data_IF_824078791532
#
_entry.id   IF_824078791532
#
_cell.length_a   1.000
_cell.length_b   1.000
_cell.length_c   1.000
_cell.angle_alpha   90.00
_cell.angle_beta   90.00
_cell.angle_gamma   90.00
#
_symmetry.space_group_name_H-M   'P 1'
#
loop_
_entity.id
_entity.type
_entity.pdbx_description
1 polymer ?
#
# COMPACT_ATOMS: atom_id res chain seq x y z
N UNK A 1 -12.86 -5.25 30.40
CA UNK A 1 -12.36 -5.56 29.32
C UNK A 1 -11.13 -4.55 28.48
N UNK A 2 -9.83 -5.06 28.63
CA UNK A 2 -9.00 -4.73 28.22
C UNK A 2 -9.06 -4.91 26.29
N UNK A 3 -9.25 -4.75 25.50
CA UNK A 3 -8.76 -4.86 24.06
C UNK A 3 -7.87 -5.08 23.76
N UNK A 4 -7.61 -6.35 23.36
CA UNK A 4 -6.21 -6.63 23.34
C UNK A 4 -6.01 -6.16 21.97
N UNK A 5 -5.24 -5.37 21.27
CA UNK A 5 -5.24 -4.78 19.96
C UNK A 5 -4.64 -5.84 19.26
N UNK A 6 -3.24 -6.51 19.67
CA UNK A 6 -2.68 -7.91 18.93
C UNK A 6 -3.25 -8.88 18.82
N UNK A 7 -4.75 -8.90 18.99
CA UNK A 7 -5.75 -10.31 17.83
C UNK A 7 -6.15 -9.55 16.65
N UNK A 8 -6.05 -8.08 16.60
CA UNK A 8 -6.85 -7.39 15.22
C UNK A 8 -6.32 -8.04 14.14
N UNK A 9 -7.00 -9.11 13.33
CA UNK A 9 -6.89 -9.36 12.16
C UNK A 9 -7.28 -8.77 10.86
N UNK A 10 -7.55 -7.88 11.06
CA UNK A 10 -7.91 -6.59 9.87
C UNK A 10 -8.50 -5.44 10.52
N UNK A 11 -8.41 -4.17 9.56
CA UNK A 11 -7.84 -2.61 10.02
C UNK A 11 -8.76 -2.16 8.78
N UNK A 12 -9.69 -1.34 8.46
CA UNK A 12 -9.90 -0.04 7.55
C UNK A 12 -9.84 0.99 8.32
N UNK A 13 -8.60 1.87 8.19
CA UNK A 13 -8.55 3.32 8.87
C UNK A 13 -8.34 3.91 8.03
N UNK A 14 -9.25 5.01 8.03
CA UNK A 14 -9.94 5.85 7.34
C UNK A 14 -9.99 7.01 7.84
N UNK A 15 -8.55 8.16 7.42
CA UNK A 15 -8.88 9.34 8.52
C UNK A 15 -8.95 10.67 7.77
N UNK A 16 -8.71 11.97 8.25
CA UNK A 16 -8.24 13.44 7.38
C UNK A 16 -6.72 13.30 7.72
N UNK A 17 -6.07 13.18 8.04
CA UNK A 17 -4.60 13.04 9.22
C UNK A 17 -4.20 11.94 9.31
N UNK A 18 -2.84 11.50 9.06
CA UNK A 18 -1.98 10.53 10.46
C UNK A 18 -1.32 11.19 11.36
N UNK A 19 -0.90 10.99 12.76
CA UNK A 19 0.03 11.25 13.08
C UNK A 19 0.62 10.25 13.77
N UNK A 20 2.19 10.34 14.42
CA UNK A 20 2.88 9.48 15.14
C UNK A 20 1.97 8.60 16.22
N UNK A 21 1.07 8.47 16.71
CA UNK A 21 0.28 7.92 17.59
C UNK A 21 -0.72 6.80 16.78
N UNK A 22 -1.05 7.01 15.86
CA UNK A 22 -1.29 6.25 15.31
C UNK A 22 -1.04 5.20 14.85
N UNK A 23 0.21 5.57 13.78
CA UNK A 23 1.33 4.63 13.55
C UNK A 23 2.04 3.45 15.24
N UNK A 24 2.45 4.60 15.87
CA UNK A 24 1.97 3.25 16.91
C UNK A 24 1.29 2.61 17.76
N UNK A 25 -0.20 2.68 17.35
CA UNK A 25 -1.16 1.88 17.45
C UNK A 25 -1.44 0.87 16.60
N UNK A 26 -1.04 1.22 15.08
CA UNK A 26 -1.02 0.05 14.18
C UNK A 26 -0.21 -0.62 14.48
N UNK A 27 1.13 -0.36 15.07
CA UNK A 27 2.19 -1.22 15.43
C UNK A 27 1.73 -2.08 16.49
N UNK A 28 0.90 -1.94 16.80
CA UNK A 28 0.79 -3.08 18.33
C UNK A 28 -0.31 -3.88 17.72
N UNK A 29 -0.28 -4.46 16.47
CA UNK A 29 -1.74 -5.44 16.10
C UNK A 29 -0.51 -6.50 15.01
N UNK A 30 -0.29 -6.98 15.92
CA UNK A 30 1.08 -7.93 15.64
C UNK A 30 0.43 -9.24 14.94
N UNK A 31 -0.91 -9.27 15.07
CA UNK A 31 -1.54 -10.74 14.12
C UNK A 31 -2.11 -10.03 12.72
N UNK A 32 -1.98 -8.20 12.49
CA UNK A 32 -2.75 -7.93 11.28
C UNK A 32 -2.14 -8.56 10.03
N UNK A 33 -3.65 -9.02 9.25
CA UNK A 33 -3.73 -9.46 8.38
C UNK A 33 -4.46 -8.64 6.86
N UNK A 34 -5.12 -8.26 7.24
CA UNK A 34 -5.88 -6.92 6.21
C UNK A 34 -5.54 -5.21 6.97
N UNK A 35 -4.66 -4.73 6.21
CA UNK A 35 -4.77 -3.44 6.31
C UNK A 35 -4.99 -2.47 5.32
N UNK A 36 -5.98 -1.41 4.98
CA UNK A 36 -6.12 -0.73 4.69
C UNK A 36 -6.55 0.78 5.13
N UNK A 37 -5.37 1.84 4.57
CA UNK A 37 -4.89 3.06 4.85
C UNK A 37 -5.66 4.11 3.96
N UNK A 38 -6.95 4.68 4.49
CA UNK A 38 -7.14 6.01 3.75
C UNK A 38 -6.60 7.47 4.13
N UNK A 39 -5.83 8.33 3.92
CA UNK A 39 -5.53 9.77 4.06
C UNK A 39 -6.49 10.61 3.31
N UNK A 40 -7.08 11.62 3.62
CA UNK A 40 -8.26 12.21 3.01
C UNK A 40 -7.79 13.77 2.74
N UNK A 41 -6.67 14.04 3.64
CA UNK A 41 -5.67 15.31 3.64
C UNK A 41 -4.81 15.51 2.04
N UNK A 42 -5.73 16.42 1.36
CA UNK A 42 -4.72 16.42 -0.01
C UNK A 42 -3.25 16.47 0.07
N UNK A 43 -2.20 16.24 1.21
CA UNK A 43 -0.89 16.84 1.11
C UNK A 43 -0.27 15.61 2.09
N UNK A 44 -0.83 15.40 2.96
CA UNK A 44 -0.55 14.27 3.33
C UNK A 44 -0.02 12.65 2.82
N UNK A 45 1.10 11.95 3.20
CA UNK A 45 1.57 10.68 2.89
C UNK A 45 1.82 9.91 3.82
N UNK A 46 1.52 8.59 3.29
CA UNK A 46 1.82 7.57 4.36
C UNK A 46 3.29 7.23 4.84
N UNK A 47 3.70 7.48 5.92
CA UNK A 47 5.13 7.50 6.08
C UNK A 47 5.01 5.74 6.41
N UNK A 48 5.62 4.95 5.53
CA UNK A 48 6.15 3.74 5.17
C UNK A 48 7.09 3.30 6.65
N UNK A 49 7.92 4.14 6.68
CA UNK A 49 8.99 3.67 7.28
C UNK A 49 8.47 3.49 9.01
N UNK A 50 7.44 4.68 9.40
CA UNK A 50 6.71 4.48 10.45
C UNK A 50 6.20 3.03 10.84
N UNK A 51 5.33 3.14 9.38
CA UNK A 51 4.23 2.00 9.55
C UNK A 51 5.02 0.86 9.49
N UNK A 52 5.87 0.36 8.93
CA UNK A 52 6.74 -0.69 8.69
C UNK A 52 7.55 -0.96 9.94
N UNK A 53 7.54 0.03 10.92
CA UNK A 53 8.83 0.28 11.63
C UNK A 53 8.87 -1.54 12.73
N UNK A 54 7.77 -1.83 12.72
CA UNK A 54 7.59 -3.46 13.08
C UNK A 54 7.60 -4.34 12.54
N UNK A 55 9.04 -5.18 12.06
CA UNK A 55 9.22 -5.93 11.44
C UNK A 55 8.03 -7.53 11.49
N UNK A 56 7.20 -7.33 12.44
CA UNK A 56 5.63 -8.45 12.05
C UNK A 56 5.35 -8.56 10.80
N UNK A 57 4.71 -6.60 10.83
CA UNK A 57 4.01 -6.76 9.51
C UNK A 57 4.33 -7.40 8.18
N UNK A 58 5.64 -7.73 8.17
CA UNK A 58 6.02 -8.24 6.80
C UNK A 58 6.00 -9.38 7.14
N UNK A 59 5.75 -10.33 7.74
CA UNK A 59 5.05 -11.52 8.38
C UNK A 59 3.87 -12.13 7.98
N UNK A 60 2.95 -10.86 8.50
CA UNK A 60 1.46 -11.32 8.72
C UNK A 60 0.43 -9.95 7.44
N UNK A 61 1.10 -9.18 7.14
CA UNK A 61 -0.11 -8.34 6.31
C UNK A 61 -0.25 -9.27 5.08
N UNK A 62 -1.26 -9.83 4.26
CA UNK A 62 -1.72 -10.61 2.94
C UNK A 62 -2.62 -9.86 2.05
N UNK A 63 -3.07 -8.64 3.11
CA UNK A 63 -4.03 -7.66 2.13
C UNK A 63 -3.59 -6.56 2.70
N UNK A 64 -2.75 -5.92 1.51
CA UNK A 64 -2.61 -4.21 1.72
C UNK A 64 -3.31 -3.28 1.06
N UNK A 65 -4.13 -1.92 1.14
CA UNK A 65 -4.77 -1.13 0.66
C UNK A 65 -4.34 0.10 0.58
N UNK A 66 -3.94 0.92 0.20
CA UNK A 66 -4.00 2.34 0.33
C UNK A 66 -4.40 3.49 -0.68
N UNK A 67 -4.76 4.40 0.06
CA UNK A 67 -5.37 5.60 -0.59
C UNK A 67 -4.45 6.79 0.04
N UNK A 68 -3.26 7.26 -0.96
CA UNK A 68 -2.46 8.39 -0.63
C UNK A 68 -2.73 9.61 -1.74
N UNK A 69 -2.28 10.95 -0.99
CA UNK A 69 -1.83 11.85 -2.19
C UNK A 69 -0.92 10.81 -3.51
N UNK A 70 0.42 10.82 -3.26
CA UNK A 70 1.14 10.20 -4.16
C UNK A 70 2.21 8.62 -2.88
N UNK A 71 2.99 8.04 -3.83
CA UNK A 71 3.95 7.03 -3.27
C UNK A 71 5.42 7.61 -4.06
N UNK A 72 6.62 7.24 -3.25
CA UNK A 72 7.75 7.12 -3.28
C UNK A 72 8.35 6.35 -3.76
N UNK A 73 9.66 6.21 -4.22
CA UNK A 73 10.17 4.83 -4.59
C UNK A 73 10.94 4.09 -3.13
N UNK A 74 10.98 4.71 -2.66
CA UNK A 74 11.40 4.48 -0.97
C UNK A 74 10.50 3.06 -0.22
N UNK A 75 9.18 3.60 -0.27
CA UNK A 75 8.20 3.17 -0.10
C UNK A 75 7.59 1.83 -0.64
N UNK A 76 8.20 1.56 -1.95
CA UNK A 76 8.13 0.27 -2.52
C UNK A 76 8.61 -0.58 -2.35
N UNK A 77 10.36 0.07 -2.28
CA UNK A 77 11.35 -1.18 -2.09
C UNK A 77 10.72 -1.63 -0.37
N UNK A 78 10.16 -1.01 0.52
CA UNK A 78 9.61 -1.32 1.74
C UNK A 78 8.55 -2.67 1.50
N UNK A 79 7.46 -2.42 0.35
CA UNK A 79 6.63 -3.32 0.00
C UNK A 79 7.16 -4.55 -0.56
N UNK A 80 8.50 -4.80 -1.10
CA UNK A 80 9.17 -5.67 -1.64
C UNK A 80 9.40 -6.42 -0.49
N UNK A 81 9.58 -5.99 0.29
CA UNK A 81 9.80 -7.11 1.88
C UNK A 81 8.87 -8.22 1.82
N UNK A 82 7.34 -7.73 2.22
CA UNK A 82 6.35 -8.49 2.47
C UNK A 82 6.23 -9.71 1.57
N UNK A 83 6.98 -10.66 2.17
CA UNK A 83 6.71 -11.60 0.82
C UNK A 83 5.36 -12.21 0.81
N UNK A 84 4.83 -12.53 1.50
CA UNK A 84 3.24 -13.27 2.17
C UNK A 84 2.31 -12.22 1.33
N UNK A 85 2.51 -11.27 0.74
CA UNK A 85 1.32 -10.62 0.28
C UNK A 85 0.59 -10.87 -1.05
N UNK A 86 -0.28 -11.19 -0.87
CA UNK A 86 -1.50 -11.79 -1.80
C UNK A 86 -2.23 -11.07 -2.48
N UNK A 87 -2.76 -9.34 -1.60
CA UNK A 87 -3.01 -8.50 -2.59
C UNK A 87 -2.66 -7.19 -2.24
N UNK A 88 -2.04 -6.33 -3.53
CA UNK A 88 -1.69 -5.11 -3.16
C UNK A 88 -2.60 -4.36 -4.15
N UNK A 89 -4.00 -2.92 -3.00
CA UNK A 89 -4.39 -2.51 -3.61
C UNK A 89 -3.61 -1.17 -3.69
N UNK A 90 -3.38 0.26 -4.69
CA UNK A 90 -3.14 1.42 -4.51
C UNK A 90 -4.33 2.36 -5.49
N UNK A 91 -4.20 3.32 -4.31
CA UNK A 91 -5.04 4.57 -4.75
C UNK A 91 -4.42 6.12 -4.37
N UNK A 92 -3.65 6.56 -5.60
CA UNK A 92 -3.15 7.90 -5.59
C UNK A 92 -4.24 8.81 -6.47
N UNK A 93 -3.37 10.46 -5.74
CA UNK A 93 -4.05 11.14 -7.12
C UNK A 93 -2.97 11.51 -8.23
N UNK A 94 -1.66 11.31 -7.83
CA UNK A 94 -0.44 11.15 -8.76
C UNK A 94 0.22 9.91 -9.01
N UNK A 95 0.60 9.25 -9.93
CA UNK A 95 1.46 8.38 -9.99
C UNK A 95 2.37 8.92 -11.90
N UNK A 96 3.82 8.91 -11.56
CA UNK A 96 4.41 9.23 -12.69
C UNK A 96 5.42 8.03 -13.02
N UNK A 97 5.90 7.93 -14.04
CA UNK A 97 6.54 6.92 -14.68
C UNK A 97 7.59 6.64 -13.86
N UNK A 98 8.65 7.13 -13.59
CA UNK A 98 9.77 7.18 -12.62
C UNK A 98 9.69 6.05 -11.49
N UNK A 99 8.03 6.39 -10.82
CA UNK A 99 7.82 5.55 -9.44
C UNK A 99 7.19 4.23 -9.67
N UNK A 100 6.02 4.40 -10.85
CA UNK A 100 5.52 2.65 -11.04
C UNK A 100 6.60 2.18 -12.20
N UNK A 101 7.63 2.29 -12.88
CA UNK A 101 8.17 1.38 -13.39
C UNK A 101 9.36 0.64 -11.66
N UNK A 102 9.49 1.30 -10.39
CA UNK A 102 9.37 0.44 -10.08
C UNK A 102 9.00 -0.42 -9.46
N UNK A 103 7.80 -1.04 -9.72
CA UNK A 103 6.76 -1.71 -9.71
C UNK A 103 7.30 -3.11 -10.33
N UNK A 104 7.81 -3.85 -9.46
CA UNK A 104 8.34 -5.11 -10.71
C UNK A 104 7.30 -6.01 -10.54
N UNK A 105 6.90 -6.78 -11.17
CA UNK A 105 6.33 -8.21 -11.17
C UNK A 105 7.04 -8.78 -10.69
N UNK A 106 8.12 -9.13 -10.90
CA UNK A 106 9.20 -10.50 -10.42
C UNK A 106 8.93 -9.90 -8.43
N UNK A 107 8.86 -9.18 -8.05
CA UNK A 107 9.10 -8.83 -6.88
C UNK A 107 7.44 -8.57 -5.76
N UNK A 108 6.92 -9.45 -6.96
CA UNK A 108 5.32 -9.47 -6.19
C UNK A 108 4.57 -10.70 -7.40
N UNK A 109 5.36 -11.58 -7.13
CA UNK A 109 5.20 -12.99 -8.72
C UNK A 109 3.56 -13.00 -8.26
N UNK A 110 3.20 -13.99 -6.77
CA UNK A 110 1.78 -14.27 -6.83
C UNK A 110 0.93 -12.71 -5.77
N UNK A 111 0.86 -11.59 -6.01
CA UNK A 111 0.95 -10.43 -5.33
C UNK A 111 -0.70 -9.91 -6.27
N UNK A 112 -1.79 -10.08 -6.32
CA UNK A 112 -2.53 -9.30 -7.49
C UNK A 112 -2.32 -8.07 -6.84
N UNK A 113 -2.05 -7.15 -8.33
CA UNK A 113 -1.80 -5.84 -8.12
C UNK A 113 -2.62 -5.26 -8.88
N UNK A 114 -3.50 -3.83 -7.98
CA UNK A 114 -4.59 -3.16 -8.16
C UNK A 114 -4.60 -1.72 -8.36
N UNK A 115 -4.93 -1.03 -9.33
CA UNK A 115 -4.77 0.18 -9.14
C UNK A 115 -6.06 0.97 -9.12
N UNK A 116 -6.39 1.75 -8.35
CA UNK A 116 -7.93 2.74 -8.64
C UNK A 116 -7.63 4.01 -8.90
N UNK A 117 -7.10 4.20 -8.46
CA UNK A 117 -6.36 6.07 -9.26
C UNK A 117 -5.26 6.00 -9.33
N UNK A 118 -4.82 6.76 -10.15
CA UNK A 118 -5.39 7.43 -11.35
C UNK A 118 -6.36 6.33 -12.48
N UNK A 119 -7.51 6.48 -12.64
CA UNK A 119 -8.14 5.87 -13.39
C UNK A 119 -7.23 5.20 -14.84
N UNK A 120 -7.83 4.46 -15.36
CA UNK A 120 -6.70 4.07 -17.18
C UNK A 120 -6.41 5.38 -17.82
N UNK A 121 -7.63 6.55 -18.15
CA UNK A 121 -8.04 7.27 -19.14
C UNK A 121 -7.85 8.36 -18.68
N UNK A 122 -7.03 8.49 -16.90
CA UNK A 122 -5.91 10.09 -16.34
C UNK A 122 -4.52 9.53 -16.07
N UNK A 123 -3.96 8.23 -16.34
CA UNK A 123 -2.71 7.47 -16.86
C UNK A 123 -2.25 8.12 -18.16
N UNK A 124 -0.87 8.36 -17.98
CA UNK A 124 0.06 9.00 -19.31
C UNK A 124 -0.34 7.26 -20.38
N UNK A 125 0.09 7.44 -21.78
CA UNK A 125 0.06 6.22 -22.46
C UNK A 125 1.43 5.60 -21.72
N UNK A 126 2.32 6.26 -21.77
CA UNK A 126 3.54 5.32 -21.51
C UNK A 126 3.78 4.38 -19.63
N UNK A 127 2.49 5.14 -18.74
CA UNK A 127 2.34 4.68 -17.62
C UNK A 127 1.48 3.13 -18.00
N UNK A 128 0.25 3.05 -18.68
CA UNK A 128 -0.79 2.00 -19.01
C UNK A 128 -0.13 0.92 -19.81
N UNK A 129 0.67 1.32 -21.05
CA UNK A 129 2.05 -0.08 -21.45
C UNK A 129 2.68 -0.18 -21.00
N UNK A 130 3.68 0.46 -19.62
CA UNK A 130 4.69 -0.12 -18.45
C UNK A 130 3.22 -0.92 -17.90
N UNK A 131 2.15 -1.20 -17.31
CA UNK A 131 1.48 -1.67 -16.23
C UNK A 131 1.35 -2.65 -16.94
N UNK A 132 0.27 -2.77 -18.55
CA UNK A 132 0.20 -3.61 -19.44
C UNK A 132 0.94 -5.31 -19.64
N UNK A 133 2.33 -4.31 -19.25
CA UNK A 133 3.48 -5.06 -20.61
C UNK A 133 3.94 -6.04 -18.78
N UNK A 134 4.14 -5.30 -17.91
CA UNK A 134 5.20 -5.90 -16.45
C UNK A 134 3.96 -6.75 -15.90
N UNK A 135 2.82 -6.07 -15.80
CA UNK A 135 1.65 -7.24 -15.09
C UNK A 135 0.42 -7.99 -15.54
N UNK A 136 0.67 -7.65 -17.15
CA UNK A 136 -0.61 -8.52 -17.81
C UNK A 136 -1.95 -8.42 -17.14
N UNK A 137 -2.25 -7.50 -16.47
CA UNK A 137 -3.43 -7.42 -16.45
C UNK A 137 -4.12 -5.96 -16.74
N UNK A 138 -5.08 -6.27 -16.83
CA UNK A 138 -6.26 -5.43 -17.21
C UNK A 138 -6.57 -4.06 -15.87
N UNK A 139 -5.67 -3.27 -16.31
CA UNK A 139 -5.75 -1.84 -14.94
C UNK A 139 -7.27 -1.28 -15.67
N UNK A 140 -8.42 -1.41 -15.90
CA UNK A 140 -9.10 -0.66 -16.47
C UNK A 140 -9.84 0.50 -15.41
#
# INVERSE_FOLDING_TARGET
NVYAFSDILSIYYYVYRISRTEYLFLNKMAKIELLSIRINHKSDFIDFKMLFTDCNFFNTINFFSFHCKAIRKEDINILKKIKILKCLSLSCETIDYEIISCFKRKDFKTTKFEIYKPIRSERSAEINEYLDTEFKSNFS
#
